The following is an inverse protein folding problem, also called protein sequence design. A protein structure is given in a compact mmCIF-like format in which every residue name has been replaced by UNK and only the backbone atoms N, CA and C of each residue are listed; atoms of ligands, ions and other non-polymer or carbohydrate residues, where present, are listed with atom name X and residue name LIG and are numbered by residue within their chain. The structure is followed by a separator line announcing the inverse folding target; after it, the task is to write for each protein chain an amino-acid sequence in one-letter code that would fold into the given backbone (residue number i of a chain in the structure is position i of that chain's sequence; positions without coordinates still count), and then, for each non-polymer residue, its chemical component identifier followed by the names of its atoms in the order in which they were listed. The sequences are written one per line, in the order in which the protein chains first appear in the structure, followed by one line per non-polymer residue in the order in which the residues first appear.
data_IF_105742169681
#
_entry.id   IF_105742169681
#
_cell.length_a   1.000
_cell.length_b   1.000
_cell.length_c   1.000
_cell.angle_alpha   90.00
_cell.angle_beta   90.00
_cell.angle_gamma   90.00
#
_symmetry.space_group_name_H-M   'P 1'
#
loop_
_entity.id
_entity.type
_entity.pdbx_description
1 polymer ?
#
# COMPACT_ATOMS: atom_id res chain seq x y z
N UNK A 1 -71.77 1.06 -10.91
CA UNK A 1 -71.12 2.32 -11.12
C UNK A 1 -69.96 2.35 -10.14
N UNK A 2 -68.74 1.76 -10.25
CA UNK A 2 -67.87 1.05 -8.86
C UNK A 2 -66.43 2.01 -9.93
N UNK A 3 -65.64 2.68 -8.92
CA UNK A 3 -64.89 3.62 -9.09
C UNK A 3 -63.75 2.72 -8.47
N UNK A 4 -63.05 2.18 -9.15
CA UNK A 4 -61.18 1.52 -8.91
C UNK A 4 -60.35 2.46 -8.67
N UNK A 5 -60.19 2.60 -7.18
CA UNK A 5 -58.89 3.62 -7.29
C UNK A 5 -58.10 2.85 -7.04
N UNK A 6 -56.71 3.58 -7.75
CA UNK A 6 -55.72 2.61 -8.21
C UNK A 6 -54.38 3.05 -7.40
N UNK A 7 -54.09 2.57 -6.15
CA UNK A 7 -53.19 2.81 -5.48
C UNK A 7 -51.65 2.40 -6.02
N UNK A 8 -50.87 3.56 -6.13
CA UNK A 8 -49.72 3.48 -6.93
C UNK A 8 -49.41 3.51 -5.56
N UNK A 9 -48.07 2.40 -5.65
CA UNK A 9 -46.92 1.73 -4.88
C UNK A 9 -45.50 2.75 -5.16
N UNK A 10 -45.42 4.16 -4.64
CA UNK A 10 -44.44 5.05 -4.72
C UNK A 10 -43.40 3.72 -4.25
N UNK A 11 -42.34 2.71 -4.83
CA UNK A 11 -41.00 2.29 -4.49
C UNK A 11 -40.46 3.37 -3.86
N UNK A 12 -40.42 3.72 -2.99
CA UNK A 12 -39.20 4.37 -2.12
C UNK A 12 -37.88 4.17 -2.62
N UNK A 13 -37.39 4.79 -3.65
CA UNK A 13 -35.80 4.79 -4.19
C UNK A 13 -35.14 5.13 -2.78
N UNK A 14 -34.00 4.53 -2.21
CA UNK A 14 -33.39 4.28 -0.73
C UNK A 14 -32.52 5.76 -1.66
N UNK A 15 -32.79 6.45 -0.55
CA UNK A 15 -32.10 7.63 -0.70
C UNK A 15 -30.03 7.60 -0.57
N UNK A 16 -29.77 7.80 -1.85
CA UNK A 16 -28.05 7.62 -1.85
C UNK A 16 -27.53 8.10 -0.34
N UNK A 17 -26.47 7.02 0.18
CA UNK A 17 -26.16 7.65 1.45
C UNK A 17 -25.67 8.93 1.38
N UNK A 18 -25.65 9.96 2.19
CA UNK A 18 -24.93 11.25 2.01
C UNK A 18 -23.49 11.03 2.03
N UNK A 19 -22.68 12.18 1.47
CA UNK A 19 -21.65 11.54 0.97
C UNK A 19 -20.51 11.49 2.22
N UNK A 20 -19.44 10.89 2.33
CA UNK A 20 -18.54 10.48 2.89
C UNK A 20 -18.04 12.15 3.63
N UNK A 21 -18.21 12.37 4.09
CA UNK A 21 -17.46 13.72 5.36
C UNK A 21 -16.03 13.51 5.54
N UNK A 22 -15.01 13.98 4.46
CA UNK A 22 -14.14 14.55 4.84
C UNK A 22 -13.81 15.65 5.55
N UNK A 23 -13.00 15.06 6.42
CA UNK A 23 -13.07 16.00 7.57
C UNK A 23 -11.57 16.69 7.31
N UNK A 24 -11.95 17.48 6.48
CA UNK A 24 -10.60 18.31 6.00
C UNK A 24 -9.49 18.40 7.11
N UNK A 25 -8.58 17.76 6.41
CA UNK A 25 -7.26 18.03 7.30
C UNK A 25 -6.54 19.57 7.70
N UNK A 26 -8.26 20.52 7.84
CA UNK A 26 -8.18 21.65 8.08
C UNK A 26 -7.79 21.60 9.57
N UNK A 27 -8.01 20.64 10.39
CA UNK A 27 -7.63 20.22 12.03
C UNK A 27 -5.96 20.12 11.96
N UNK A 28 -5.76 19.01 10.97
CA UNK A 28 -4.53 18.92 11.17
C UNK A 28 -3.30 19.30 10.45
N UNK A 29 -3.93 20.20 9.62
CA UNK A 29 -2.97 21.16 8.41
C UNK A 29 -3.57 22.41 9.41
N UNK A 30 -4.10 23.27 10.49
CA UNK A 30 -3.76 23.89 11.62
C UNK A 30 -3.61 23.65 12.50
N UNK A 31 -3.98 22.34 12.89
CA UNK A 31 -2.34 21.99 14.36
C UNK A 31 -1.33 21.77 13.97
N UNK A 32 -0.65 21.50 12.20
CA UNK A 32 0.47 21.20 11.92
C UNK A 32 1.03 22.56 11.74
N UNK A 33 0.25 23.49 10.99
CA UNK A 33 0.39 25.19 10.94
C UNK A 33 0.59 26.17 12.20
N UNK A 34 -0.18 25.77 13.24
CA UNK A 34 -0.20 26.25 14.42
C UNK A 34 0.49 25.86 15.00
N UNK A 35 1.44 24.56 15.08
CA UNK A 35 2.13 24.06 15.36
C UNK A 35 3.38 24.81 14.88
N UNK A 36 3.81 25.13 13.39
CA UNK A 36 4.38 25.88 12.86
C UNK A 36 4.80 27.34 13.32
N UNK A 37 3.26 27.97 13.55
CA UNK A 37 3.86 28.86 14.46
C UNK A 37 4.16 28.98 15.82
N UNK A 38 4.32 27.93 16.29
CA UNK A 38 4.78 28.08 17.91
C UNK A 38 6.08 27.75 18.27
N UNK A 39 6.55 26.29 17.11
CA UNK A 39 7.49 25.92 16.85
C UNK A 39 8.43 25.48 15.75
N UNK A 40 8.77 26.74 15.24
CA UNK A 40 9.56 26.99 13.68
C UNK A 40 10.50 25.54 13.33
N UNK A 41 10.87 25.09 14.59
CA UNK A 41 11.41 23.91 13.82
C UNK A 41 11.25 22.35 13.62
N UNK A 42 10.14 22.27 14.25
CA UNK A 42 9.43 20.78 14.03
C UNK A 42 8.94 20.91 12.86
N UNK A 43 8.50 21.64 12.20
CA UNK A 43 7.55 21.66 10.69
C UNK A 43 8.55 22.19 9.99
N UNK A 44 9.64 23.23 10.06
CA UNK A 44 10.74 23.25 8.94
C UNK A 44 11.26 21.89 8.46
N UNK A 45 11.41 20.97 9.52
CA UNK A 45 12.33 19.57 9.19
C UNK A 45 11.28 18.77 8.44
N UNK A 46 9.68 18.54 9.13
CA UNK A 46 8.76 17.94 8.48
C UNK A 46 8.99 17.87 7.00
N UNK A 47 8.60 19.44 6.52
CA UNK A 47 8.56 20.00 5.23
C UNK A 47 9.51 19.87 4.20
N UNK A 48 10.93 19.40 4.88
CA UNK A 48 12.23 18.86 4.28
C UNK A 48 12.48 17.59 3.82
N UNK A 49 11.30 16.96 4.01
CA UNK A 49 11.43 15.58 4.23
C UNK A 49 10.61 15.18 2.85
N UNK A 50 11.27 14.31 1.95
CA UNK A 50 10.34 13.38 0.75
C UNK A 50 9.96 12.82 2.08
N UNK A 51 8.42 12.73 1.82
CA UNK A 51 7.55 11.57 2.71
C UNK A 51 7.47 10.34 1.51
N UNK A 52 8.61 8.87 0.83
CA UNK A 52 8.29 8.16 0.47
C UNK A 52 7.65 6.93 0.78
N UNK A 53 6.95 6.92 1.51
CA UNK A 53 6.01 5.87 2.45
C UNK A 53 5.71 6.50 3.68
N UNK A 54 4.49 5.75 3.69
CA UNK A 54 3.70 6.00 5.28
C UNK A 54 2.95 4.45 5.41
N UNK A 55 3.10 4.00 6.69
CA UNK A 55 2.00 2.96 7.49
C UNK A 55 1.69 3.50 8.66
N UNK A 56 0.68 3.20 8.57
CA UNK A 56 -0.64 3.20 9.51
C UNK A 56 -0.88 2.06 10.52
N UNK A 57 -0.74 2.41 11.80
CA UNK A 57 -1.46 1.31 12.93
C UNK A 57 -2.50 0.64 12.34
N UNK A 58 -2.97 -0.56 12.81
CA UNK A 58 -4.37 -0.93 13.28
C UNK A 58 -4.89 -0.21 13.63
N UNK A 59 -5.00 0.36 14.77
CA UNK A 59 -5.95 1.08 15.38
C UNK A 59 -5.95 2.77 14.44
N UNK A 60 -5.55 2.62 13.24
CA UNK A 60 -5.65 4.04 12.88
C UNK A 60 -4.92 5.35 13.37
N UNK A 61 -4.25 4.95 14.87
CA UNK A 61 -4.21 6.38 15.33
C UNK A 61 -2.62 6.69 15.70
N UNK A 62 -1.50 5.76 14.95
CA UNK A 62 -0.27 5.88 14.67
C UNK A 62 0.12 6.14 13.07
N UNK A 63 0.90 6.95 13.19
CA UNK A 63 1.07 6.77 11.62
C UNK A 63 3.02 6.66 11.85
N UNK A 64 3.78 5.77 10.85
CA UNK A 64 5.06 6.02 11.07
C UNK A 64 5.66 6.67 9.23
N UNK A 65 6.52 7.23 9.89
CA UNK A 65 6.94 8.30 8.30
C UNK A 65 8.69 8.31 8.07
N UNK A 66 8.93 7.98 7.50
CA UNK A 66 10.64 7.80 6.61
C UNK A 66 10.87 9.42 6.91
N UNK A 67 11.44 9.64 7.40
CA UNK A 67 12.35 11.32 7.95
C UNK A 67 13.86 11.32 7.73
N UNK A 68 14.42 12.45 6.93
CA UNK A 68 15.66 12.48 6.75
C UNK A 68 15.98 13.47 8.04
N UNK A 69 17.05 13.14 8.79
CA UNK A 69 17.05 14.05 9.88
C UNK A 69 18.43 14.99 9.38
N UNK A 70 18.66 16.58 9.99
CA UNK A 70 19.57 17.06 9.40
C UNK A 70 21.24 16.65 9.76
N UNK A 71 21.25 16.08 9.74
CA UNK A 71 22.62 14.97 9.96
C UNK A 71 22.98 13.65 9.36
N UNK A 72 22.06 14.11 8.43
CA UNK A 72 22.32 12.68 7.31
C UNK A 72 21.70 11.30 7.56
N UNK A 73 21.04 10.99 9.08
CA UNK A 73 20.91 9.82 9.77
C UNK A 73 19.44 9.98 9.02
N UNK A 74 18.96 9.11 8.69
CA UNK A 74 17.67 8.63 8.49
C UNK A 74 17.06 8.00 9.53
N UNK A 75 15.30 8.21 9.82
CA UNK A 75 14.82 7.64 11.08
C UNK A 75 13.47 7.35 10.83
N UNK A 76 13.00 6.73 11.22
CA UNK A 76 11.42 6.44 10.84
C UNK A 76 10.22 7.16 12.46
N UNK A 77 9.88 8.11 12.53
CA UNK A 77 9.46 9.00 13.05
C UNK A 77 7.72 8.33 13.07
N UNK A 78 7.58 8.12 14.89
CA UNK A 78 5.42 7.91 14.62
C UNK A 78 5.20 9.00 15.18
N UNK A 79 4.52 9.52 14.35
CA UNK A 79 3.30 10.33 14.84
C UNK A 79 1.99 9.74 15.56
N UNK A 80 1.12 10.77 16.11
CA UNK A 80 0.01 10.53 16.53
C UNK A 80 -0.80 11.19 15.76
N UNK A 81 -1.96 10.58 15.08
CA UNK A 81 -2.63 11.06 13.95
C UNK A 81 -3.84 12.16 14.25
N UNK A 82 -4.14 12.23 15.46
CA UNK A 82 -5.67 12.77 16.39
C UNK A 82 -4.76 14.00 16.87
N UNK A 83 -3.83 14.05 17.49
CA UNK A 83 -2.93 14.98 18.17
C UNK A 83 -1.97 15.66 17.21
N UNK A 84 -1.62 14.99 16.38
CA UNK A 84 -0.77 15.62 14.80
C UNK A 84 0.63 15.74 16.05
N UNK A 85 0.81 14.90 16.34
CA UNK A 85 2.11 15.43 17.16
C UNK A 85 3.28 13.72 17.24
N UNK A 86 4.72 14.26 17.28
CA UNK A 86 5.37 12.86 16.99
C UNK A 86 5.56 12.32 18.50
N UNK A 87 5.57 10.73 18.45
CA UNK A 87 5.05 9.94 19.70
C UNK A 87 6.39 9.69 20.22
N UNK A 88 7.54 9.31 18.78
CA UNK A 88 8.97 8.89 18.72
C UNK A 88 9.68 8.69 17.65
N UNK A 89 10.78 8.75 17.84
CA UNK A 89 11.71 8.20 17.00
C UNK A 89 12.39 7.12 16.97
N UNK A 90 11.98 5.64 16.04
CA UNK A 90 13.06 4.38 16.00
C UNK A 90 14.33 4.84 15.09
N UNK A 91 14.99 4.47 15.87
CA UNK A 91 16.01 3.96 15.45
C UNK A 91 17.16 2.79 15.38
N UNK A 92 17.80 2.16 14.44
CA UNK A 92 18.39 1.13 14.66
C UNK A 92 19.72 1.55 15.52
N UNK A 93 20.12 0.50 16.56
CA UNK A 93 21.08 0.89 17.61
C UNK A 93 22.56 0.57 16.65
N UNK A 94 23.53 1.71 16.86
CA UNK A 94 24.92 1.60 16.03
C UNK A 94 25.66 0.46 16.01
N UNK A 95 25.70 -0.78 17.01
CA UNK A 95 26.00 -1.55 17.17
C UNK A 95 25.28 -2.56 16.37
N UNK A 96 24.56 -2.21 16.00
CA UNK A 96 23.48 -3.18 15.18
C UNK A 96 23.81 -3.29 13.56
N UNK A 97 24.22 -4.85 12.84
CA UNK A 97 24.06 -4.81 11.14
C UNK A 97 23.02 -3.44 11.10
N UNK A 98 22.99 -2.99 10.01
CA UNK A 98 22.37 -1.95 9.18
C UNK A 98 21.87 -0.84 10.02
N UNK A 99 23.26 -0.48 10.82
CA UNK A 99 22.85 1.09 11.63
C UNK A 99 23.53 2.04 10.78
N UNK A 100 24.20 1.84 9.47
CA UNK A 100 24.59 3.04 8.88
C UNK A 100 23.22 3.96 8.17
N UNK A 101 23.54 5.06 7.53
CA UNK A 101 22.22 5.86 6.99
C UNK A 101 21.84 5.22 5.81
N UNK A 102 20.55 5.16 5.68
CA UNK A 102 19.60 4.67 4.91
C UNK A 102 18.26 5.50 4.62
N UNK A 103 17.10 5.59 4.04
CA UNK A 103 16.03 5.96 3.89
C UNK A 103 15.44 4.70 4.19
N UNK A 104 14.76 4.07 4.54
CA UNK A 104 13.84 2.82 4.57
C UNK A 104 12.88 2.48 3.30
N UNK A 105 13.22 1.96 2.41
CA UNK A 105 13.03 1.46 1.25
C UNK A 105 11.36 1.23 1.25
N UNK A 106 11.26 0.61 2.29
CA UNK A 106 9.25 -0.25 2.70
C UNK A 106 9.65 -0.37 4.44
N UNK A 107 8.43 0.25 4.46
CA UNK A 107 7.68 -0.39 6.38
C UNK A 107 6.37 -0.50 6.43
N UNK A 108 5.99 -1.13 6.95
CA UNK A 108 4.49 -2.00 7.72
C UNK A 108 4.23 -1.99 8.67
N UNK A 109 3.41 -1.73 9.50
CA UNK A 109 2.51 -2.57 10.63
C UNK A 109 2.06 -3.51 10.31
N UNK A 110 2.26 -4.66 11.23
CA UNK A 110 1.76 -5.92 11.78
C UNK A 110 0.29 -5.37 11.70
N UNK A 111 -0.75 -5.95 11.08
CA UNK A 111 -2.01 -5.75 11.67
C UNK A 111 -2.45 -6.34 12.92
N UNK A 112 -2.22 -7.52 13.27
CA UNK A 112 -2.81 -8.47 14.72
C UNK A 112 -1.30 -7.65 16.21
N UNK A 113 -0.30 -7.29 15.87
CA UNK A 113 0.64 -6.97 16.38
C UNK A 113 0.96 -5.41 16.67
N UNK A 114 1.95 -5.26 18.04
CA UNK A 114 2.42 -3.54 17.99
C UNK A 114 3.60 -3.85 17.40
N UNK A 115 3.77 -3.83 16.33
CA UNK A 115 5.17 -4.68 15.40
C UNK A 115 5.42 -3.56 13.97
N UNK A 116 6.28 -3.14 13.60
CA UNK A 116 6.88 -2.20 12.62
C UNK A 116 7.93 -3.16 12.12
N UNK A 117 8.06 -3.82 10.34
CA UNK A 117 9.14 -3.49 10.13
C UNK A 117 9.61 -2.95 8.70
N UNK A 118 10.40 -2.79 8.86
CA UNK A 118 10.99 -2.00 8.35
C UNK A 118 12.42 -2.53 6.81
N UNK A 119 12.35 -2.49 5.93
CA UNK A 119 13.37 -2.48 4.83
C UNK A 119 14.14 -1.35 5.33
N UNK A 120 15.73 -1.45 6.03
CA UNK A 120 15.85 -0.48 6.37
C UNK A 120 17.76 -0.53 6.91
N UNK A 121 18.51 -0.09 6.41
CA UNK A 121 19.87 -0.47 6.99
C UNK A 121 21.22 -0.41 5.76
N UNK A 122 22.18 -0.56 6.23
CA UNK A 122 23.48 -0.64 5.39
C UNK A 122 23.40 -2.09 4.81
N UNK A 123 24.20 -2.64 3.97
CA UNK A 123 25.06 -4.04 3.65
C UNK A 123 25.64 -4.91 4.28
N UNK A 124 24.89 -6.17 4.66
CA UNK A 124 23.79 -6.53 3.70
C UNK A 124 22.47 -6.40 4.11
N UNK A 125 21.98 -6.51 3.22
CA UNK A 125 20.07 -5.87 3.70
C UNK A 125 19.82 -6.60 4.30
N UNK A 126 18.62 -6.09 5.48
CA UNK A 126 17.78 -6.72 6.70
C UNK A 126 16.41 -6.31 6.65
N UNK A 127 15.85 -7.23 7.47
CA UNK A 127 14.25 -6.53 7.57
C UNK A 127 14.68 -6.16 9.25
N UNK A 128 14.42 -4.76 9.61
CA UNK A 128 14.58 -4.49 11.21
C UNK A 128 13.37 -4.52 11.21
N UNK A 129 13.12 -4.99 12.37
CA UNK A 129 11.66 -5.10 13.91
C UNK A 129 11.45 -4.47 14.81
N UNK A 130 10.66 -3.64 15.21
CA UNK A 130 10.30 -2.75 16.08
C UNK A 130 9.19 -3.21 16.73
N UNK A 131 9.59 -2.73 17.89
CA UNK A 131 7.95 -2.85 19.09
C UNK A 131 7.34 -1.58 19.46
N UNK A 132 6.42 -0.95 18.67
CA UNK A 132 5.63 0.34 19.08
C UNK A 132 5.50 0.66 20.55
N UNK A 133 5.13 -0.21 21.37
CA UNK A 133 4.89 -0.23 22.67
C UNK A 133 5.75 0.35 23.75
N UNK A 134 7.02 -0.82 23.56
CA UNK A 134 8.59 0.02 23.88
C UNK A 134 9.42 0.65 23.10
N UNK A 135 8.52 1.21 22.16
CA UNK A 135 9.61 2.01 20.97
C UNK A 135 10.92 1.54 20.75
N UNK A 136 11.13 0.17 21.00
CA UNK A 136 12.24 0.04 21.15
C UNK A 136 12.88 -1.56 19.55
N UNK A 137 14.14 -1.22 19.16
CA UNK A 137 14.35 -2.52 18.14
C UNK A 137 14.09 -3.50 18.61
N UNK A 138 13.83 -4.56 18.11
CA UNK A 138 13.81 -6.01 18.61
C UNK A 138 14.55 -7.02 17.98
N UNK A 139 15.19 -6.39 16.68
CA UNK A 139 16.43 -7.36 16.15
C UNK A 139 15.72 -7.34 14.19
N UNK A 140 17.34 -7.90 13.95
CA UNK A 140 16.99 -8.10 12.63
C UNK A 140 16.79 -9.42 11.75
N UNK A 141 16.20 -9.83 10.69
CA UNK A 141 16.33 -10.62 9.67
C UNK A 141 16.50 -10.77 8.02
N UNK A 142 16.94 -11.52 8.20
CA UNK A 142 16.45 -11.98 5.59
C UNK A 142 17.75 -12.21 5.67
N UNK A 143 18.87 -12.04 5.04
CA UNK A 143 20.01 -12.36 4.28
C UNK A 143 19.55 -11.91 2.93
N UNK A 144 19.15 -10.91 2.24
CA UNK A 144 19.37 -10.37 1.21
C UNK A 144 20.04 -9.78 0.53
N UNK A 145 20.13 -10.21 -0.83
CA UNK A 145 21.18 -9.50 -1.77
C UNK A 145 20.65 -8.04 -1.78
N UNK A 146 19.43 -7.83 -2.18
CA UNK A 146 19.26 -6.23 -2.49
C UNK A 146 18.03 -5.98 -1.12
N UNK A 147 18.26 -4.52 -0.92
CA UNK A 147 17.08 -4.43 -0.06
C UNK A 147 15.21 -4.02 -1.02
N UNK A 148 14.81 -4.82 0.20
CA UNK A 148 13.08 -4.84 -0.05
C UNK A 148 12.77 -3.42 -0.95
N UNK A 149 12.35 -3.79 -2.00
CA UNK A 149 11.30 -2.75 -2.02
C UNK A 149 9.75 -2.01 -1.69
N UNK A 150 9.17 -3.83 -1.45
CA UNK A 150 7.99 -3.72 -0.96
C UNK A 150 7.76 -4.73 -0.19
N UNK A 151 6.99 -4.38 1.48
CA UNK A 151 6.33 -5.19 2.26
C UNK A 151 4.85 -4.88 2.46
N UNK A 152 4.32 -6.44 2.75
CA UNK A 152 2.55 -6.52 2.95
C UNK A 152 2.62 -7.59 3.90
N UNK A 153 2.19 -7.16 4.68
CA UNK A 153 1.41 -8.48 6.00
C UNK A 153 0.34 -9.26 5.40
N UNK A 154 0.14 -9.93 5.67
CA UNK A 154 -1.52 -10.81 5.43
C UNK A 154 -2.30 -9.95 6.84
N UNK A 155 -3.77 -9.77 6.38
CA UNK A 155 -4.59 -9.51 7.13
C UNK A 155 -5.07 -10.17 8.74
N UNK A 156 -4.52 -11.51 8.89
CA UNK A 156 -4.87 -11.75 10.04
C UNK A 156 -2.83 -12.05 10.94
N UNK A 157 -2.08 -11.33 9.73
CA UNK A 157 -0.68 -10.86 10.76
C UNK A 157 -0.12 -12.19 10.76
N UNK A 158 -0.42 -13.18 10.29
CA UNK A 158 0.88 -14.83 10.52
C UNK A 158 1.38 -14.80 9.27
N UNK A 159 1.86 -14.08 8.00
CA UNK A 159 2.46 -13.85 7.23
C UNK A 159 3.01 -12.19 6.71
N UNK A 160 4.51 -12.54 6.51
CA UNK A 160 4.59 -11.29 5.68
C UNK A 160 5.49 -11.56 4.44
N UNK A 161 5.06 -10.74 3.21
CA UNK A 161 5.37 -10.99 2.40
C UNK A 161 6.87 -9.91 2.12
N UNK A 162 7.89 -10.07 1.51
CA UNK A 162 9.02 -8.95 0.91
C UNK A 162 9.27 -9.33 -0.06
N UNK A 163 9.69 -8.36 -1.05
CA UNK A 163 9.65 -8.38 -2.81
C UNK A 163 11.01 -7.80 -3.12
N UNK A 164 11.97 -7.93 -3.65
CA UNK A 164 13.40 -7.30 -4.39
C UNK A 164 13.39 -6.93 -5.74
N UNK A 165 14.33 -6.29 -6.11
CA UNK A 165 14.18 -5.82 -7.39
C UNK A 165 15.58 -6.96 -7.92
N UNK A 166 16.39 -6.73 -8.91
CA UNK A 166 18.07 -6.74 -8.93
C UNK A 166 17.88 -8.20 -9.84
N UNK A 167 17.50 -8.44 -10.56
CA UNK A 167 17.39 -9.42 -11.92
C UNK A 167 17.27 -10.83 -11.11
N UNK A 168 18.64 -11.49 -11.33
CA UNK A 168 18.86 -12.89 -10.87
C UNK A 168 19.03 -12.95 -9.14
N UNK A 169 19.17 -11.89 -8.81
CA UNK A 169 18.96 -12.21 -7.32
C UNK A 169 17.63 -11.55 -6.98
N UNK A 170 16.84 -10.99 -7.78
CA UNK A 170 15.40 -10.35 -6.88
C UNK A 170 14.92 -11.79 -6.69
N UNK A 171 14.04 -12.15 -5.53
CA UNK A 171 13.11 -12.43 -4.48
C UNK A 171 11.80 -12.21 -4.02
N UNK A 172 10.78 -13.30 -4.19
CA UNK A 172 9.73 -12.77 -3.53
C UNK A 172 9.93 -13.84 -2.58
N UNK A 173 9.45 -13.30 -0.69
CA UNK A 173 9.84 -14.15 0.37
C UNK A 173 8.85 -13.95 0.53
N UNK A 174 8.43 -14.96 1.49
CA UNK A 174 7.08 -15.55 2.44
C UNK A 174 7.67 -15.61 3.90
N UNK A 175 7.47 -14.91 5.09
CA UNK A 175 8.12 -15.38 6.21
C UNK A 175 6.51 -15.38 7.30
N UNK A 176 7.01 -16.60 8.44
CA UNK A 176 5.60 -16.66 9.02
C UNK A 176 6.40 -16.46 10.52
N UNK A 177 5.49 -14.96 10.77
CA UNK A 177 5.21 -14.39 12.42
C UNK A 177 4.92 -15.56 13.18
N UNK A 178 5.33 -15.88 14.05
CA UNK A 178 5.47 -16.91 15.35
C UNK A 178 4.71 -15.45 16.51
N UNK A 179 3.57 -16.45 16.39
CA UNK A 179 3.04 -15.71 18.30
C UNK A 179 3.83 -15.48 18.82
N UNK A 180 4.77 -14.41 19.07
CA UNK A 180 5.67 -14.15 20.03
C UNK A 180 5.02 -12.54 20.72
N UNK A 181 4.47 -12.59 22.13
CA UNK A 181 4.07 -11.80 22.34
C UNK A 181 5.13 -10.89 23.35
N UNK A 182 6.60 -11.57 23.06
CA UNK A 182 7.41 -10.43 23.90
C UNK A 182 8.90 -11.21 23.15
N UNK A 183 9.08 -10.41 21.69
CA UNK A 183 10.77 -10.31 21.51
C UNK A 183 10.19 -10.76 19.66
N UNK A 184 11.57 -11.23 18.56
CA UNK A 184 11.50 -11.64 17.72
C UNK A 184 10.30 -12.08 16.91
N UNK A 185 9.24 -12.13 16.03
CA UNK A 185 8.33 -12.89 15.64
C UNK A 185 9.02 -13.95 14.85
N UNK A 186 10.27 -13.90 13.75
CA UNK A 186 10.58 -14.41 12.64
C UNK A 186 11.81 -15.41 13.05
N UNK A 187 12.01 -16.60 12.98
CA UNK A 187 13.26 -17.29 13.07
C UNK A 187 13.94 -16.85 11.87
N UNK A 188 13.86 -16.02 11.12
CA UNK A 188 15.35 -15.87 10.24
C UNK A 188 15.42 -16.64 8.93
N UNK A 189 14.48 -17.39 8.56
CA UNK A 189 14.08 -18.21 7.43
C UNK A 189 13.20 -18.03 6.58
N UNK A 190 12.60 -17.62 5.08
CA UNK A 190 11.51 -17.72 5.02
C UNK A 190 10.96 -19.08 5.31
N UNK A 191 9.57 -19.11 4.75
CA UNK A 191 8.46 -20.30 4.30
C UNK A 191 8.19 -20.65 3.34
N UNK A 192 8.28 -19.81 2.29
CA UNK A 192 8.73 -19.87 0.79
C UNK A 192 9.79 -18.87 0.60
N UNK A 193 10.38 -19.10 -0.71
CA UNK A 193 10.83 -18.24 -1.32
C UNK A 193 10.59 -18.42 -3.28
N UNK A 194 10.26 -17.38 -3.92
CA UNK A 194 10.41 -17.25 -5.17
C UNK A 194 11.41 -16.82 -5.89
N UNK A 195 12.38 -17.32 -6.67
CA UNK A 195 13.71 -16.16 -7.47
C UNK A 195 12.68 -15.47 -8.77
N UNK A 196 13.16 -14.66 -8.99
CA UNK A 196 12.31 -13.97 -10.27
C UNK A 196 12.83 -14.97 -11.35
N UNK A 197 11.70 -15.17 -12.41
CA UNK A 197 11.69 -15.37 -13.69
C UNK A 197 12.76 -14.98 -14.73
N UNK A 198 13.61 -15.32 -15.24
CA UNK A 198 14.74 -14.50 -16.09
C UNK A 198 13.62 -13.83 -17.38
N UNK A 199 12.65 -14.35 -17.60
CA UNK A 199 11.84 -13.95 -18.50
C UNK A 199 10.78 -13.61 -18.46
N UNK A 200 9.51 -12.85 -18.93
CA UNK A 200 8.15 -12.68 -18.38
C UNK A 200 7.56 -14.05 -19.30
N UNK A 201 8.01 -14.68 -20.17
CA UNK A 201 7.07 -15.85 -20.61
C UNK A 201 7.92 -16.91 -20.10
N UNK A 202 8.74 -17.08 -18.65
CA UNK A 202 8.50 -18.08 -18.62
C UNK A 202 7.36 -18.16 -17.15
N UNK A 203 6.94 -16.53 -16.92
CA UNK A 203 5.59 -16.30 -15.95
C UNK A 203 4.49 -16.87 -16.52
N UNK A 204 4.31 -16.28 -17.79
CA UNK A 204 2.83 -16.18 -18.42
C UNK A 204 2.49 -17.49 -18.79
N UNK A 205 3.78 -18.59 -19.13
CA UNK A 205 3.46 -19.77 -19.72
C UNK A 205 2.72 -19.70 -21.26
N UNK A 206 3.40 -20.68 -22.30
CA UNK A 206 3.49 -20.74 -23.48
C UNK A 206 2.18 -20.35 -24.08
N UNK A 207 1.33 -19.01 -24.07
CA UNK A 207 0.44 -18.36 -24.41
C UNK A 207 0.12 -17.30 -25.10
N UNK A 208 1.42 -16.73 -25.13
CA UNK A 208 1.46 -15.72 -25.82
C UNK A 208 1.55 -15.91 -27.22
N UNK A 209 0.88 -15.37 -28.63
CA UNK A 209 0.81 -15.56 -29.64
C UNK A 209 2.76 -14.22 -29.75
N UNK A 210 3.25 -15.15 -30.69
CA UNK A 210 4.55 -14.28 -31.12
C UNK A 210 4.63 -13.32 -31.88
N UNK A 211 4.49 -12.10 -30.94
CA UNK A 211 3.87 -11.02 -31.25
C UNK A 211 5.61 -10.56 -30.81
N UNK A 212 6.44 -9.93 -31.92
CA UNK A 212 7.62 -9.45 -31.88
C UNK A 212 7.74 -7.85 -31.18
N UNK A 213 8.26 -8.36 -29.88
CA UNK A 213 8.38 -7.32 -29.02
C UNK A 213 9.64 -7.09 -29.55
N UNK A 214 10.32 -5.93 -29.34
CA UNK A 214 11.16 -5.74 -29.18
C UNK A 214 11.88 -5.89 -28.20
N UNK A 215 11.12 -5.55 -26.46
CA UNK A 215 12.26 -5.68 -25.61
C UNK A 215 11.74 -7.22 -25.14
N UNK A 216 13.19 -8.13 -24.79
CA UNK A 216 13.40 -9.55 -24.46
C UNK A 216 12.24 -9.69 -23.01
N UNK A 217 11.71 -9.22 -22.68
CA UNK A 217 10.86 -9.17 -21.67
C UNK A 217 12.02 -9.78 -20.19
N UNK A 218 13.09 -9.34 -19.91
CA UNK A 218 13.73 -9.20 -19.22
C UNK A 218 13.13 -8.65 -17.69
N UNK A 219 13.00 -10.07 -16.97
CA UNK A 219 12.57 -9.56 -15.53
C UNK A 219 13.65 -8.47 -14.54
N UNK A 220 13.38 -8.02 -13.78
CA UNK A 220 14.30 -6.73 -13.15
C UNK A 220 13.60 -7.33 -11.56
N UNK A 221 12.64 -7.75 -11.10
CA UNK A 221 12.10 -8.60 -9.95
C UNK A 221 10.70 -8.33 -9.71
N UNK A 222 10.61 -8.35 -8.24
CA UNK A 222 8.81 -8.06 -7.73
C UNK A 222 9.15 -6.82 -6.88
N UNK A 223 7.98 -6.42 -7.51
CA UNK A 223 7.42 -4.69 -6.53
C UNK A 223 6.23 -5.04 -5.83
N UNK A 224 5.44 -3.81 -5.80
CA UNK A 224 4.33 -3.92 -5.17
C UNK A 224 3.59 -5.52 -4.80
N UNK A 225 3.09 -5.74 -3.72
CA UNK A 225 2.50 -7.03 -3.42
C UNK A 225 1.25 -7.13 -2.44
N UNK A 226 0.25 -7.46 -2.50
CA UNK A 226 -0.60 -7.42 -1.73
C UNK A 226 -1.66 -8.91 -1.20
N UNK A 227 -1.94 -9.18 0.35
CA UNK A 227 -2.72 -9.96 0.18
C UNK A 227 -4.24 -10.41 -0.16
N UNK A 228 -4.70 -11.77 -0.11
CA UNK A 228 -6.23 -11.07 0.00
C UNK A 228 -6.84 -11.28 1.31
N UNK A 229 -7.93 -11.08 1.49
CA UNK A 229 -8.48 -10.66 3.18
C UNK A 229 -8.55 -12.36 3.75
N UNK A 230 -8.51 -13.30 3.09
CA UNK A 230 -8.36 -14.88 3.66
C UNK A 230 -7.30 -15.35 3.95
N UNK A 231 -6.18 -14.13 3.52
CA UNK A 231 -4.36 -14.42 3.38
C UNK A 231 -4.52 -16.01 2.16
N UNK A 232 -5.01 -16.23 1.66
CA UNK A 232 -4.95 -18.02 1.19
C UNK A 232 -4.21 -17.18 -0.13
N UNK A 233 -4.25 -16.03 -0.87
CA UNK A 233 -3.77 -15.52 -2.12
C UNK A 233 -2.70 -14.11 -2.57
N UNK A 234 -1.60 -14.34 -2.88
CA UNK A 234 -0.48 -12.93 -2.66
C UNK A 234 -0.49 -12.80 -4.51
N UNK A 235 -0.80 -10.91 -4.39
CA UNK A 235 -0.57 -10.31 -5.69
C UNK A 235 0.22 -9.58 -5.80
N UNK A 236 1.50 -10.24 -6.64
CA UNK A 236 2.24 -9.10 -6.45
C UNK A 236 2.96 -9.05 -8.00
N UNK A 237 3.39 -7.57 -7.98
CA UNK A 237 3.81 -6.94 -9.30
C UNK A 237 5.14 -7.35 -9.55
N UNK A 238 5.07 -8.42 -11.24
CA UNK A 238 6.26 -8.55 -11.53
C UNK A 238 7.02 -7.39 -12.72
N UNK A 239 8.31 -7.03 -12.16
CA UNK A 239 8.57 -5.35 -12.96
C UNK A 239 9.56 -6.23 -13.89
N UNK A 240 9.39 -5.87 -15.19
CA UNK A 240 9.44 -6.07 -16.45
C UNK A 240 11.33 -4.70 -16.47
N UNK A 241 12.58 -5.19 -16.94
CA UNK A 241 13.70 -3.95 -17.35
C UNK A 241 12.72 -3.16 -18.34
N UNK A 242 13.37 -2.41 -18.29
CA UNK A 242 13.24 -0.71 -19.69
C UNK A 242 11.75 0.16 -18.76
N UNK A 243 12.29 1.32 -19.51
CA UNK A 243 11.73 2.78 -18.56
C UNK A 243 9.84 2.91 -18.93
N UNK A 244 10.07 1.85 -19.82
CA UNK A 244 8.17 2.19 -20.94
C UNK A 244 8.04 0.46 -20.67
N UNK A 245 8.45 -0.41 -19.71
CA UNK A 245 8.32 -1.71 -20.10
C UNK A 245 6.88 -1.94 -19.75
N UNK A 246 6.30 -3.02 -19.66
CA UNK A 246 5.13 -3.39 -19.37
C UNK A 246 5.04 -4.38 -18.44
N UNK A 247 4.71 -4.34 -17.20
CA UNK A 247 4.77 -5.13 -16.19
C UNK A 247 3.75 -6.14 -16.17
N UNK A 248 3.89 -7.24 -15.13
CA UNK A 248 2.67 -8.07 -14.81
C UNK A 248 2.76 -8.36 -13.77
N UNK A 249 1.23 -8.70 -13.78
CA UNK A 249 0.26 -8.89 -12.14
C UNK A 249 0.25 -10.60 -12.22
N UNK A 250 1.10 -11.31 -11.21
CA UNK A 250 0.56 -12.64 -10.79
C UNK A 250 -0.02 -12.48 -9.26
N UNK A 251 -0.66 -13.86 -9.14
CA UNK A 251 -1.47 -14.19 -8.04
C UNK A 251 -1.02 -15.65 -7.37
N UNK A 252 0.10 -15.84 -6.62
CA UNK A 252 0.11 -16.75 -5.74
C UNK A 252 -0.78 -17.39 -4.69
N UNK A 253 -0.43 -18.84 -4.67
CA UNK A 253 -0.82 -19.45 -3.69
C UNK A 253 0.15 -19.25 -1.83
N UNK A 254 -0.32 -18.69 -1.07
CA UNK A 254 0.10 -18.99 0.46
C UNK A 254 -0.30 -20.37 0.95
N UNK A 255 0.77 -20.94 2.11
CA UNK A 255 2.43 -20.11 1.70
C UNK A 255 2.64 -20.60 0.93
N UNK A 256 2.49 -21.16 -0.29
CA UNK A 256 3.92 -22.29 -1.16
C UNK A 256 4.47 -21.38 -2.02
N UNK A 257 4.25 -20.09 -2.05
CA UNK A 257 4.29 -19.19 -3.49
C UNK A 257 4.15 -19.43 -5.23
N UNK A 258 3.23 -20.90 -4.68
CA UNK A 258 2.95 -21.54 -6.47
C UNK A 258 2.06 -20.12 -7.12
N UNK A 259 2.66 -20.23 -8.52
CA UNK A 259 1.95 -19.50 -8.88
C UNK A 259 0.62 -19.87 -9.42
N UNK A 260 -0.85 -19.45 -9.14
CA UNK A 260 -1.93 -19.54 -9.87
C UNK A 260 -2.39 -19.19 -11.13
N UNK A 261 -2.35 -17.55 -11.35
CA UNK A 261 -2.76 -17.05 -12.65
C UNK A 261 -1.40 -15.71 -12.60
N UNK A 262 -0.74 -15.40 -13.71
CA UNK A 262 -0.13 -13.99 -14.12
C UNK A 262 -0.97 -13.58 -15.58
N UNK A 263 -0.83 -12.12 -15.73
CA UNK A 263 -1.07 -11.63 -16.70
C UNK A 263 -0.12 -10.27 -17.34
N UNK A 264 -0.08 -9.89 -18.23
CA UNK A 264 0.89 -8.45 -18.25
C UNK A 264 0.10 -7.68 -18.74
N UNK A 265 0.52 -6.96 -18.10
CA UNK A 265 -0.45 -5.07 -18.17
C UNK A 265 -0.04 -4.34 -19.28
N UNK A 266 -0.75 -3.27 -19.73
CA UNK A 266 -0.07 -2.41 -20.80
C UNK A 266 0.57 -1.36 -19.71
N UNK A 267 1.81 -1.36 -19.40
CA UNK A 267 2.71 -0.13 -18.83
C UNK A 267 2.56 -0.35 -17.16
N UNK A 268 3.74 0.32 -17.10
CA UNK A 268 3.98 -0.01 -15.29
C UNK A 268 2.63 0.24 -14.37
N UNK A 269 2.49 -1.07 -13.53
CA UNK A 269 1.77 -1.26 -12.41
C UNK A 269 2.57 -0.27 -10.93
N UNK A 270 1.79 0.95 -10.63
CA UNK A 270 2.22 1.59 -9.68
C UNK A 270 2.09 1.27 -8.42
N UNK A 271 0.22 0.47 -8.07
CA UNK A 271 0.07 -0.02 -6.86
C UNK A 271 -0.79 -1.29 -6.91
N UNK A 272 -1.72 -1.99 -6.03
CA UNK A 272 -2.22 -2.66 -6.19
C UNK A 272 -2.77 -3.26 -4.83
N UNK A 273 -3.96 -3.54 -4.66
CA UNK A 273 -4.80 -3.96 -3.46
C UNK A 273 -5.70 -4.76 -3.91
N UNK A 274 -6.35 -5.74 -2.83
CA UNK A 274 -7.39 -6.28 -2.92
C UNK A 274 -8.61 -5.62 -2.48
N UNK A 275 -10.10 -6.53 -2.77
CA UNK A 275 -11.16 -5.79 -2.35
C UNK A 275 -12.02 -6.70 -1.28
N UNK A 276 -12.43 -6.33 -0.35
CA UNK A 276 -12.66 -6.83 0.87
C UNK A 276 -13.55 -8.59 0.82
N UNK A 277 -13.84 -8.87 -0.63
CA UNK A 277 -14.54 -9.87 -0.97
C UNK A 277 -13.57 -10.93 -1.70
N UNK A 278 -12.36 -10.65 -1.53
CA UNK A 278 -11.26 -11.78 -1.85
C UNK A 278 -11.28 -12.32 -3.48
N UNK A 279 -12.24 -11.47 -4.33
CA UNK A 279 -12.94 -12.06 -5.56
C UNK A 279 -12.14 -10.92 -6.80
N UNK A 280 -11.54 -9.69 -6.21
CA UNK A 280 -10.88 -8.80 -7.03
C UNK A 280 -10.02 -8.27 -6.30
N UNK A 281 -9.38 -7.70 -7.33
CA UNK A 281 -8.02 -6.78 -7.52
C UNK A 281 -8.00 -6.00 -7.71
N UNK A 282 -7.92 -4.43 -7.47
CA UNK A 282 -7.45 -3.09 -7.84
C UNK A 282 -6.26 -3.08 -8.23
N UNK A 283 -6.15 -2.44 -9.22
CA UNK A 283 -4.45 -2.34 -9.66
C UNK A 283 -4.43 -0.93 -10.84
N UNK A 284 -3.44 -0.03 -10.45
CA UNK A 284 -3.38 1.34 -11.39
C UNK A 284 -1.67 0.65 -11.89
N UNK A 285 -2.06 0.86 -13.55
CA UNK A 285 -1.52 0.86 -14.62
C UNK A 285 -1.61 1.95 -15.62
N UNK A 286 -0.27 2.57 -16.14
CA UNK A 286 -0.20 3.36 -17.17
C UNK A 286 -1.27 4.28 -16.63
N UNK A 287 -1.32 5.44 -15.40
CA UNK A 287 -2.39 5.63 -15.34
C UNK A 287 -3.30 5.63 -15.17
N UNK A 288 -3.93 4.46 -15.47
CA UNK A 288 -5.57 3.90 -15.52
C UNK A 288 -5.86 2.97 -14.02
N UNK A 289 -6.78 3.25 -13.05
CA UNK A 289 -6.91 2.01 -12.66
C UNK A 289 -7.99 0.76 -13.45
N UNK A 290 -7.85 -0.25 -12.66
CA UNK A 290 -8.92 -1.28 -12.99
C UNK A 290 -8.80 -2.32 -12.22
N UNK A 291 -9.73 -3.00 -12.64
CA UNK A 291 -10.65 -3.88 -11.41
C UNK A 291 -9.95 -5.48 -12.43
N UNK A 292 -9.39 -6.23 -11.36
CA UNK A 292 -9.41 -7.82 -12.13
C UNK A 292 -9.88 -8.71 -10.92
N UNK A 293 -10.82 -9.51 -11.93
CA UNK A 293 -11.58 -10.61 -11.18
C UNK A 293 -10.33 -12.00 -11.28
N UNK A 294 -10.71 -12.24 -9.91
CA UNK A 294 -9.43 -13.12 -9.31
C UNK A 294 -8.78 -14.50 -10.19
N UNK A 295 -10.45 -14.87 -10.83
CA UNK A 295 -11.05 -16.31 -11.46
C UNK A 295 -11.23 -16.36 -12.84
N UNK A 296 -11.24 -15.13 -13.34
CA UNK A 296 -11.15 -15.02 -14.80
C UNK A 296 -9.98 -14.27 -15.38
N UNK A 297 -9.22 -13.66 -14.50
CA UNK A 297 -8.10 -12.84 -14.52
C UNK A 297 -8.26 -11.55 -15.88
N UNK A 298 -9.51 -11.37 -16.22
CA UNK A 298 -10.12 -10.19 -17.23
C UNK A 298 -10.05 -8.79 -16.48
N UNK A 299 -8.82 -7.84 -16.88
CA UNK A 299 -9.15 -6.46 -16.44
C UNK A 299 -10.30 -5.59 -17.01
N UNK A 300 -10.72 -5.17 -15.94
CA UNK A 300 -12.03 -4.35 -16.66
C UNK A 300 -11.44 -2.47 -15.98
N UNK A 301 -11.52 -2.05 -17.01
CA UNK A 301 -10.89 -0.23 -16.43
C UNK A 301 -11.92 0.41 -15.56
N UNK A 302 -11.62 0.91 -14.74
CA UNK A 302 -12.32 1.96 -13.50
C UNK A 302 -12.81 3.15 -14.50
N UNK A 303 -13.91 3.48 -14.42
CA UNK A 303 -14.03 4.89 -14.95
C UNK A 303 -13.42 6.38 -14.60
N UNK A 304 -11.96 6.11 -13.84
CA UNK A 304 -11.01 7.19 -14.04
C UNK A 304 -9.74 6.52 -14.03
N UNK A 305 -8.84 7.60 -14.39
CA UNK A 305 -7.12 7.75 -13.86
C UNK A 305 -6.79 7.52 -12.93
N UNK A 306 -5.81 6.55 -12.13
CA UNK A 306 -5.35 6.62 -11.03
C UNK A 306 -3.62 6.14 -11.07
N UNK A 307 -2.84 6.80 -9.90
CA UNK A 307 -1.74 6.23 -9.59
C UNK A 307 -1.42 5.23 -8.39
N UNK A 308 -2.50 5.76 -7.00
CA UNK A 308 -2.65 4.85 -6.04
C UNK A 308 -3.93 4.06 -6.13
N UNK A 309 -4.41 3.40 -5.35
CA UNK A 309 -5.43 2.38 -5.13
C UNK A 309 -5.44 1.94 -3.70
N UNK A 310 -6.31 1.92 -3.14
CA UNK A 310 -6.29 0.89 -1.74
C UNK A 310 -8.54 0.64 -1.31
N UNK A 311 -8.35 -0.94 -1.20
CA UNK A 311 -9.30 -1.06 -0.79
C UNK A 311 -10.10 -0.73 0.56
N UNK A 312 -11.06 -0.64 0.63
CA UNK A 312 -11.95 -0.64 2.14
C UNK A 312 -11.68 -2.34 2.55
N UNK A 313 -11.34 -2.73 3.54
CA UNK A 313 -11.23 -3.45 4.47
C UNK A 313 -12.46 -4.71 4.58
N UNK A 314 -13.87 -3.86 4.50
CA UNK A 314 -14.61 -4.32 4.99
C UNK A 314 -15.86 -4.11 3.86
N UNK A 315 -15.95 -3.27 2.89
CA UNK A 315 -17.01 -2.86 2.47
C UNK A 315 -16.21 -2.91 0.64
N UNK A 316 -17.60 -2.84 -0.40
CA UNK A 316 -17.28 -2.76 -1.50
C UNK A 316 -16.95 -0.88 -1.65
N UNK A 317 -15.87 -0.55 -1.43
CA UNK A 317 -15.15 0.98 -1.87
C UNK A 317 -13.86 0.33 -2.23
N UNK A 318 -13.26 1.19 -2.82
CA UNK A 318 -12.33 1.52 -3.16
C UNK A 318 -11.51 3.70 -3.30
N UNK A 319 -10.98 3.64 -2.63
CA UNK A 319 -10.17 5.14 -2.60
C UNK A 319 -9.14 5.22 -3.47
N UNK A 320 -8.74 5.86 -4.66
CA UNK A 320 -7.97 6.23 -5.40
C UNK A 320 -7.07 7.56 -5.73
N UNK A 321 -6.34 7.73 -6.23
CA UNK A 321 -5.48 9.01 -6.20
C UNK A 321 -5.06 8.99 -7.80
N UNK A 322 -5.48 10.66 -8.62
CA UNK A 322 -5.29 10.47 -9.83
C UNK A 322 -4.70 12.10 -9.71
N UNK A 323 -2.98 11.95 -10.00
CA UNK A 323 -2.39 13.80 -10.44
C UNK A 323 -2.95 13.95 -11.70
N UNK A 324 -2.94 13.35 -12.27
CA UNK A 324 -3.48 13.82 -13.91
C UNK A 324 -4.70 13.89 -14.39
N UNK A 325 -5.97 14.62 -14.24
CA UNK A 325 -6.40 15.20 -14.78
C UNK A 325 -6.64 16.00 -15.88
N UNK A 326 -7.11 15.33 -16.94
CA UNK A 326 -6.86 16.49 -18.68
C UNK A 326 -7.35 18.05 -18.44
N UNK A 327 -8.51 18.34 -17.50
CA UNK A 327 -8.96 19.39 -17.02
C UNK A 327 -8.64 20.20 -16.24
N UNK A 328 -7.61 19.50 -15.19
CA UNK A 328 -7.26 20.55 -13.70
C UNK A 328 -5.63 19.88 -13.83
N UNK A 329 -5.43 21.28 -12.56
CA UNK A 329 -3.99 21.27 -12.61
C UNK A 329 -3.60 20.81 -11.32
N UNK A 330 -4.17 20.35 -10.67
CA UNK A 330 -4.86 19.35 -8.79
C UNK A 330 -4.91 17.97 -9.32
N UNK A 331 -4.69 17.29 -8.31
CA UNK A 331 -4.86 16.10 -8.00
C UNK A 331 -5.78 16.31 -7.73
N UNK A 332 -6.98 14.74 -7.47
CA UNK A 332 -7.77 14.34 -6.63
C UNK A 332 -7.83 12.91 -6.04
N UNK A 333 -8.58 13.09 -5.31
CA UNK A 333 -8.84 11.74 -4.51
C UNK A 333 -10.40 11.26 -5.00
N UNK A 334 -10.15 9.96 -5.14
CA UNK A 334 -11.93 9.11 -5.65
C UNK A 334 -12.16 8.30 -4.82
N UNK A 335 -13.43 7.96 -4.35
CA UNK A 335 -14.07 6.99 -3.84
C UNK A 335 -14.79 6.51 -4.75
N UNK A 336 -14.52 4.86 -4.94
CA UNK A 336 -15.48 4.15 -5.89
C UNK A 336 -16.48 3.29 -5.52
N UNK A 337 -17.21 2.93 -5.58
CA UNK A 337 -18.55 1.69 -5.38
C UNK A 337 -18.21 0.77 -6.41
N UNK A 338 -17.38 -0.14 -5.79
CA UNK A 338 -16.64 -1.61 -6.62
C UNK A 338 -18.03 -2.32 -7.28
N UNK A 339 -19.34 -2.30 -6.67
CA UNK A 339 -20.45 -3.03 -6.94
C UNK A 339 -20.79 -2.10 -8.10
N UNK A 340 -20.89 -0.97 -7.90
CA UNK A 340 -21.78 -0.27 -9.13
C UNK A 340 -21.14 0.21 -10.13
N UNK A 341 -19.69 0.17 -10.20
CA UNK A 341 -18.55 0.46 -10.42
C UNK A 341 -18.49 2.34 -11.10
N UNK A 342 -18.91 2.64 -10.02
CA UNK A 342 -18.82 3.96 -10.62
C UNK A 342 -18.22 5.03 -9.17
N UNK A 343 -17.86 6.35 -9.63
CA UNK A 343 -16.92 7.29 -8.88
C UNK A 343 -18.76 7.50 -7.43
N UNK A 344 -18.32 7.50 -6.45
CA UNK A 344 -19.08 7.79 -5.26
C UNK A 344 -18.73 9.19 -5.06
N UNK A 345 -18.23 9.53 -4.72
CA UNK A 345 -17.28 10.93 -4.00
C UNK A 345 -16.05 10.93 -4.44
N UNK A 346 -15.60 12.38 -4.78
CA UNK A 346 -14.44 13.59 -5.61
C UNK A 346 -13.86 14.11 -4.46
N UNK A 347 -12.11 13.89 -4.04
CA UNK A 347 -11.89 15.59 -3.22
C UNK A 347 -10.92 15.80 -3.76
N UNK A 348 -10.50 16.92 -3.84
CA UNK A 348 -9.19 17.99 -4.37
C UNK A 348 -8.58 17.53 -3.36
N UNK A 349 -6.90 16.96 -3.47
CA UNK A 349 -6.04 16.84 -2.71
C UNK A 349 -4.65 16.76 -4.23
N UNK A 350 -3.89 17.59 -3.81
CA UNK A 350 -2.46 18.01 -4.00
C UNK A 350 -1.42 16.62 -3.54
N UNK A 351 -0.41 16.24 -4.56
CA UNK A 351 0.84 15.58 -4.19
C UNK A 351 0.81 14.27 -3.30
N UNK A 352 -0.20 13.86 -3.40
CA UNK A 352 -0.70 12.45 -2.73
C UNK A 352 0.66 11.58 -2.97
N UNK A 353 1.07 10.96 -2.33
CA UNK A 353 2.49 9.94 -2.48
C UNK A 353 1.68 8.10 -1.84
N UNK A 354 0.83 8.44 -0.68
CA UNK A 354 0.32 6.93 -0.55
C UNK A 354 -0.89 7.00 0.23
N UNK A 355 -1.52 6.05 0.08
CA UNK A 355 -3.07 5.52 0.36
C UNK A 355 -3.16 4.79 1.71
N UNK A 356 -4.01 4.30 1.98
CA UNK A 356 -4.31 3.72 3.44
C UNK A 356 -5.38 3.46 4.17
N UNK A 357 -5.85 2.73 4.40
CA UNK A 357 -7.43 2.57 5.21
C UNK A 357 -6.76 2.07 6.21
N UNK A 358 -7.39 2.40 7.67
CA UNK A 358 -7.48 1.40 8.78
C UNK A 358 -7.96 0.43 8.97
N UNK A 359 -7.16 -0.90 9.75
CA UNK A 359 -8.22 -1.68 9.30
C UNK A 359 -9.34 -2.53 9.59
N UNK A 360 -9.68 -1.80 10.41
CA UNK A 360 -11.01 -1.31 11.03
C UNK A 360 -11.98 -0.76 9.88
N UNK A 361 -11.61 -0.11 8.61
CA UNK A 361 -12.07 0.48 7.75
C UNK A 361 -12.93 2.07 8.24
N UNK A 362 -12.65 2.25 9.53
CA UNK A 362 -13.30 3.76 10.28
C UNK A 362 -12.60 4.93 9.65
N UNK A 363 -11.50 4.90 8.81
CA UNK A 363 -10.59 6.28 8.62
C UNK A 363 -9.94 5.45 6.95
N UNK A 364 -9.66 6.41 5.98
CA UNK A 364 -8.93 6.56 5.27
C UNK A 364 -7.52 7.25 5.27
N UNK A 365 -6.62 7.48 4.83
CA UNK A 365 -5.73 8.40 4.80
C UNK A 365 -4.90 8.49 3.12
N UNK A 366 -4.25 10.16 3.30
CA UNK A 366 -4.29 9.82 2.14
C UNK A 366 -2.91 10.96 2.43
N UNK A 367 -1.22 10.63 2.47
CA UNK A 367 -0.39 11.61 2.96
C UNK A 367 0.40 11.91 1.46
N UNK A 368 0.61 13.29 1.93
CA UNK A 368 1.40 14.45 0.58
C UNK A 368 2.73 14.30 0.65
N UNK A 369 3.86 14.44 -0.23
CA UNK A 369 5.44 14.60 -0.45
C UNK A 369 5.62 15.89 0.25
N UNK A 370 4.66 16.67 0.69
CA UNK A 370 5.23 17.69 1.59
C UNK A 370 4.42 17.59 3.21
N UNK A 371 3.81 16.19 3.47
CA UNK A 371 3.99 15.80 5.09
C UNK A 371 2.38 16.11 5.47
N UNK A 372 1.51 16.41 4.68
CA UNK A 372 0.36 17.19 4.28
C UNK A 372 -0.44 15.80 4.59
N UNK A 373 -1.78 15.31 5.61
CA UNK A 373 -2.13 14.08 5.70
C UNK A 373 -3.85 14.73 5.57
N UNK A 374 -4.42 14.25 4.43
CA UNK A 374 -6.12 13.71 4.22
C UNK A 374 -6.50 12.78 5.20
N UNK A 375 -7.42 13.13 5.95
CA UNK A 375 -7.95 11.81 6.65
C UNK A 375 -9.93 12.03 5.82
N UNK A 376 -10.38 10.45 6.32
CA UNK A 376 -11.31 10.42 5.39
C UNK A 376 -12.16 9.83 6.33
N UNK A 377 -13.28 9.73 7.11
CA UNK A 377 -14.46 9.26 7.92
C UNK A 377 -15.17 8.55 7.03
N UNK A 378 -16.02 7.02 6.52
CA UNK A 378 -16.79 6.81 5.70
C UNK A 378 -18.26 6.91 6.91
N UNK A 379 -18.99 7.93 6.56
CA UNK A 379 -20.14 7.77 7.05
C UNK A 379 -20.89 6.53 7.94
N UNK A 380 -21.22 6.24 9.08
CA UNK A 380 -21.50 4.80 9.27
C UNK A 380 -22.75 4.17 9.05
N UNK A 381 -22.72 3.52 8.30
CA UNK A 381 -23.71 2.55 7.53
C UNK A 381 -24.62 1.97 9.07
#
# INVERSE_FOLDING_TARGET
MESHAKTGTQQMVPAAPHGLALRSSAIVARGLRDLARDSNWLIKKIFTVRCSQLAISASGQVCAVAMMAPLGTERICLFDIELSAPIAMLAIPPDQPGGAPGLPAAFVYSPTARLLVAAWGAWPPELQVFDLHGKTFLGSFGGFSNLPEALAWSPSGKYLASATLGGREARLRLWEAADSRFGMPFTGNPVAELPAPSKLDDLLGAQTPETESVDDGTVAGFGRAAFSPDDGTLAAVVRVEGEWADDALALFDVPTLRRQHAFQTQGRITDVSWAFDGRQVIFCAAGQAYRLLADTMQPDPLPLGAEFCVCHPHLPLCLCYSSWLKNSAKGRLFLIDLERMAVFDEYPAEGVVDLRWSLDGSKAYAVTSDGLAYIYEPPLV
#
